data_IF_134826921259
#
_entry.id   IF_134826921259
#
_cell.length_a   1.000
_cell.length_b   1.000
_cell.length_c   1.000
_cell.angle_alpha   90.00
_cell.angle_beta   90.00
_cell.angle_gamma   90.00
#
_symmetry.space_group_name_H-M   'P 1'
#
loop_
_entity.id
_entity.type
_entity.pdbx_description
1 polymer ?
#
# COMPACT_ATOMS: atom_id res chain seq x y z
N UNK A 1 86.95 44.45 -26.67
CA UNK A 1 87.23 44.99 -25.40
C UNK A 1 86.29 45.21 -24.36
N UNK A 2 86.43 44.56 -23.45
CA UNK A 2 85.68 44.83 -22.07
C UNK A 2 85.30 46.60 -22.08
N UNK A 3 84.30 46.98 -21.51
CA UNK A 3 83.60 47.54 -19.87
C UNK A 3 82.16 47.82 -20.13
N UNK A 4 81.31 46.56 -19.24
CA UNK A 4 80.87 47.16 -18.24
C UNK A 4 80.46 48.71 -17.98
N UNK A 5 79.25 48.76 -17.69
CA UNK A 5 78.56 49.79 -16.61
C UNK A 5 77.03 49.25 -16.39
N UNK A 6 76.72 48.88 -15.35
CA UNK A 6 75.35 48.78 -14.80
C UNK A 6 74.65 49.96 -14.25
N UNK A 7 73.19 49.81 -14.72
CA UNK A 7 72.42 50.72 -13.84
C UNK A 7 71.23 49.51 -13.72
N UNK A 8 71.05 48.88 -12.53
CA UNK A 8 70.00 49.00 -10.81
C UNK A 8 68.65 49.30 -11.91
N UNK A 9 67.83 48.52 -12.24
CA UNK A 9 66.48 47.77 -11.44
C UNK A 9 66.10 46.85 -10.23
N UNK A 10 65.93 48.11 -9.45
CA UNK A 10 64.72 47.11 -8.68
C UNK A 10 64.71 45.86 -7.99
N UNK A 11 65.22 45.46 -7.19
CA UNK A 11 64.40 44.08 -6.31
C UNK A 11 63.21 44.15 -6.21
N UNK A 12 62.53 43.52 -6.76
CA UNK A 12 61.02 43.02 -6.48
C UNK A 12 61.59 41.61 -5.85
N UNK A 13 61.75 41.08 -4.51
CA UNK A 13 61.55 39.34 -4.27
C UNK A 13 60.75 39.70 -3.95
N UNK A 14 59.24 38.93 -5.29
CA UNK A 14 58.44 38.09 -5.12
C UNK A 14 59.02 36.80 -4.72
N UNK A 15 58.95 36.73 -3.17
CA UNK A 15 59.17 35.35 -2.72
C UNK A 15 58.20 34.45 -2.85
N UNK A 16 58.08 34.08 -4.22
CA UNK A 16 57.22 32.57 -4.72
C UNK A 16 57.61 31.30 -3.71
N UNK A 17 56.76 31.49 -2.54
CA UNK A 17 57.20 30.23 -1.01
C UNK A 17 56.45 29.09 -2.39
N UNK A 18 57.48 28.41 -2.79
CA UNK A 18 57.32 26.98 -3.40
C UNK A 18 56.53 26.54 -2.42
N UNK A 19 54.92 25.84 -2.40
CA UNK A 19 54.66 24.68 -1.37
C UNK A 19 55.25 23.97 -1.83
N UNK A 20 56.29 23.11 -1.18
CA UNK A 20 56.79 21.83 -1.24
C UNK A 20 55.50 21.15 -0.66
N UNK A 21 55.07 20.44 -1.60
CA UNK A 21 54.02 19.29 -1.12
C UNK A 21 54.58 17.83 -1.08
N UNK A 22 54.61 17.95 0.36
CA UNK A 22 55.28 16.94 0.73
C UNK A 22 54.66 15.47 0.23
N UNK A 23 54.43 14.54 -0.86
CA UNK A 23 54.36 13.75 -1.54
C UNK A 23 55.16 12.77 -0.28
N UNK A 24 53.85 12.32 0.36
CA UNK A 24 54.32 10.71 1.18
C UNK A 24 54.53 9.48 0.14
N UNK A 25 55.99 9.57 -0.25
CA UNK A 25 56.42 8.49 -1.20
C UNK A 25 55.92 7.16 -0.02
N UNK A 26 55.14 6.46 -0.69
CA UNK A 26 55.01 5.06 -0.21
C UNK A 26 55.93 3.95 -1.06
N UNK A 27 57.07 3.21 -0.37
CA UNK A 27 57.85 2.92 -1.01
C UNK A 27 57.34 1.53 -1.50
N UNK A 28 56.51 1.08 -1.17
CA UNK A 28 55.78 -0.27 -1.46
C UNK A 28 54.58 -0.15 -2.85
N UNK A 29 54.88 0.87 -3.30
CA UNK A 29 53.95 0.71 -4.67
C UNK A 29 54.25 1.93 -5.93
N UNK A 30 55.25 0.80 -6.52
CA UNK A 30 56.37 1.39 -7.62
C UNK A 30 55.52 1.52 -8.80
N UNK A 31 54.47 1.45 -9.04
CA UNK A 31 53.17 1.86 -10.44
C UNK A 31 52.11 2.14 -9.76
N UNK A 32 51.98 3.26 -9.84
CA UNK A 32 50.37 3.85 -10.01
C UNK A 32 49.93 3.97 -10.99
N UNK A 33 49.02 2.68 -11.78
CA UNK A 33 48.66 2.24 -13.07
C UNK A 33 47.67 4.07 -12.76
N UNK A 34 47.79 5.04 -13.99
CA UNK A 34 47.23 6.03 -13.86
C UNK A 34 46.19 5.73 -15.03
N UNK A 35 44.87 6.11 -15.18
CA UNK A 35 43.71 5.87 -15.57
C UNK A 35 43.48 3.90 -15.72
N UNK A 36 43.69 3.83 -14.07
CA UNK A 36 42.44 2.28 -14.53
C UNK A 36 41.62 2.90 -14.40
N UNK A 37 40.55 2.34 -15.37
CA UNK A 37 38.80 2.17 -15.33
C UNK A 37 38.22 1.78 -13.78
N UNK A 38 37.57 2.14 -13.66
CA UNK A 38 36.62 1.27 -12.67
C UNK A 38 35.69 0.38 -12.81
N UNK A 39 36.70 -0.59 -12.44
CA UNK A 39 36.43 -2.15 -12.94
C UNK A 39 35.03 -2.43 -11.61
N UNK A 40 33.95 -2.17 -12.70
CA UNK A 40 32.43 -2.02 -11.86
C UNK A 40 32.38 -3.50 -11.68
N UNK A 41 31.55 -3.62 -10.25
CA UNK A 41 31.81 -4.91 -10.19
C UNK A 41 30.27 -5.69 -10.57
N UNK A 42 29.30 -4.84 -10.85
CA UNK A 42 28.56 -5.39 -11.62
C UNK A 42 28.51 -5.96 -13.07
N UNK A 43 29.49 -5.49 -13.91
CA UNK A 43 29.57 -6.00 -14.91
C UNK A 43 30.47 -8.10 -14.43
N UNK A 44 30.81 -8.28 -14.13
CA UNK A 44 31.63 -9.27 -12.88
C UNK A 44 30.16 -10.14 -12.46
N UNK A 45 29.05 -9.86 -12.50
CA UNK A 45 28.08 -11.15 -12.35
C UNK A 45 27.43 -11.64 -13.35
N UNK A 46 27.28 -12.90 -13.36
CA UNK A 46 26.85 -13.94 -14.24
C UNK A 46 25.14 -13.52 -14.67
N UNK A 47 24.91 -12.63 -14.20
CA UNK A 47 22.98 -12.66 -14.26
C UNK A 47 22.96 -11.12 -14.25
N UNK A 48 22.25 -10.91 -15.12
CA UNK A 48 21.76 -9.85 -15.70
C UNK A 48 20.27 -9.24 -15.07
N UNK A 49 20.09 -9.91 -13.91
CA UNK A 49 18.55 -9.89 -12.79
C UNK A 49 19.29 -8.82 -12.28
N UNK A 50 17.66 -7.84 -11.44
CA UNK A 50 17.47 -6.97 -10.54
C UNK A 50 18.10 -7.41 -9.30
N UNK A 51 18.53 -6.78 -8.29
CA UNK A 51 19.06 -7.17 -6.97
C UNK A 51 18.03 -7.32 -6.24
N UNK A 52 17.43 -8.83 -5.74
CA UNK A 52 16.03 -9.30 -4.83
C UNK A 52 16.80 -9.20 -3.73
N UNK A 53 16.11 -8.13 -2.60
CA UNK A 53 16.54 -8.30 -0.96
C UNK A 53 16.32 -9.57 -1.15
N UNK A 54 17.20 -10.34 0.25
CA UNK A 54 17.20 -11.34 0.30
C UNK A 54 15.78 -12.29 1.24
N UNK A 55 14.42 -11.28 1.92
CA UNK A 55 13.59 -11.66 2.02
C UNK A 55 12.62 -11.56 1.06
N UNK A 56 13.12 -11.31 -0.54
CA UNK A 56 12.06 -11.72 -1.40
C UNK A 56 12.71 -12.56 -2.24
N UNK A 57 14.06 -13.46 -2.03
CA UNK A 57 14.72 -14.58 -2.60
C UNK A 57 13.52 -15.58 -2.58
N UNK A 58 12.84 -16.07 -1.43
CA UNK A 58 11.72 -17.37 -1.57
C UNK A 58 10.41 -17.06 -1.38
N UNK A 59 9.88 -15.78 -1.72
CA UNK A 59 8.91 -15.23 -2.24
C UNK A 59 9.24 -15.89 -4.01
N UNK A 60 8.20 -16.71 -4.35
CA UNK A 60 7.84 -16.84 -5.38
C UNK A 60 6.44 -15.71 -6.44
N UNK A 61 7.23 -14.56 -5.63
CA UNK A 61 6.98 -13.43 -6.05
C UNK A 61 7.80 -12.44 -6.76
N UNK A 62 8.07 -13.04 -7.91
CA UNK A 62 8.43 -11.99 -8.98
C UNK A 62 8.27 -10.76 -8.88
N UNK A 63 9.27 -9.58 -8.38
CA UNK A 63 8.98 -8.37 -9.06
C UNK A 63 7.32 -8.23 -8.98
N UNK A 64 6.61 -7.65 -7.65
CA UNK A 64 5.18 -7.48 -7.54
C UNK A 64 4.69 -6.41 -8.89
N UNK A 65 4.32 -7.46 -9.85
CA UNK A 65 3.78 -6.68 -10.44
C UNK A 65 2.88 -5.48 -10.37
N UNK A 66 2.43 -4.16 -10.89
CA UNK A 66 1.55 -3.57 -10.65
C UNK A 66 0.39 -3.77 -10.86
N UNK A 67 -0.62 -3.84 -10.05
CA UNK A 67 -1.98 -4.49 -9.85
C UNK A 67 -2.78 -4.45 -11.59
N UNK A 68 -3.05 -4.94 -12.63
CA UNK A 68 -4.07 -4.86 -13.63
C UNK A 68 -4.84 -3.64 -13.31
N UNK A 69 -4.54 -2.52 -14.39
CA UNK A 69 -5.14 -1.06 -14.74
C UNK A 69 -6.93 -1.49 -14.87
N UNK A 70 -7.64 -1.07 -13.93
CA UNK A 70 -8.98 -1.72 -14.29
C UNK A 70 -9.91 -0.14 -14.51
N UNK A 71 -10.14 -0.24 -16.02
CA UNK A 71 -10.39 1.76 -15.86
C UNK A 71 -12.13 1.51 -15.37
N UNK A 72 -12.38 2.68 -14.43
CA UNK A 72 -13.40 3.11 -14.20
C UNK A 72 -14.55 3.26 -14.69
N UNK A 73 -15.49 3.13 -14.53
CA UNK A 73 -17.17 3.52 -15.50
C UNK A 73 -18.03 3.90 -14.84
N UNK A 74 -17.73 5.52 -14.56
CA UNK A 74 -19.03 6.19 -13.75
C UNK A 74 -20.09 6.35 -14.51
N UNK A 75 -19.99 5.92 -15.58
CA UNK A 75 -22.17 5.82 -16.27
C UNK A 75 -22.28 4.60 -16.72
N UNK A 76 -21.90 3.44 -15.64
CA UNK A 76 -22.47 2.37 -15.71
C UNK A 76 -24.08 2.07 -15.53
N UNK A 77 -24.73 1.61 -16.34
CA UNK A 77 -26.15 1.64 -15.87
C UNK A 77 -26.97 1.83 -14.42
N UNK A 78 -25.99 0.93 -13.32
CA UNK A 78 -26.07 0.68 -12.62
C UNK A 78 -26.01 1.76 -11.46
N UNK A 79 -24.79 2.69 -12.03
CA UNK A 79 -24.64 4.10 -11.17
C UNK A 79 -25.35 4.98 -11.55
N UNK A 80 -25.96 4.85 -13.12
CA UNK A 80 -26.45 5.81 -13.67
C UNK A 80 -28.40 5.90 -13.65
N UNK A 81 -28.69 4.63 -12.81
CA UNK A 81 -30.19 4.81 -12.52
C UNK A 81 -30.11 4.57 -11.23
N UNK A 82 -29.29 5.04 -10.11
CA UNK A 82 -29.00 4.55 -8.52
C UNK A 82 -30.00 6.05 -8.02
N UNK A 83 -30.81 5.56 -7.28
CA UNK A 83 -31.68 6.44 -6.82
C UNK A 83 -33.07 6.84 -6.98
N UNK A 84 -33.61 6.70 -8.33
CA UNK A 84 -33.84 6.90 -9.53
C UNK A 84 -35.66 6.60 -8.87
N UNK A 85 -35.83 6.04 -7.85
CA UNK A 85 -37.06 5.69 -7.72
C UNK A 85 -37.18 5.16 -5.59
N UNK A 86 -36.63 5.99 -5.24
CA UNK A 86 -35.80 6.58 -4.07
C UNK A 86 -37.73 6.82 -3.35
N UNK A 87 -37.90 8.13 -4.05
CA UNK A 87 -39.41 8.59 -3.25
C UNK A 87 -40.80 8.28 -4.27
N UNK A 88 -40.78 7.37 -4.26
CA UNK A 88 -42.23 6.72 -5.26
C UNK A 88 -43.14 6.75 -4.05
N UNK A 89 -42.96 6.55 -2.74
CA UNK A 89 -44.38 6.64 -2.05
C UNK A 89 -44.81 7.99 -2.01
N UNK A 90 -43.76 9.50 -2.21
CA UNK A 90 -44.20 10.92 -1.79
C UNK A 90 -44.68 11.07 -3.09
N UNK A 91 -43.99 10.72 -4.41
CA UNK A 91 -44.50 11.26 -5.68
C UNK A 91 -44.98 10.59 -6.42
N UNK A 92 -45.16 9.42 -6.14
CA UNK A 92 -46.59 8.40 -6.48
C UNK A 92 -47.62 8.21 -6.51
N UNK A 93 -48.40 7.53 -6.88
CA UNK A 93 -49.43 6.65 -6.26
C UNK A 93 -49.77 6.09 -4.74
N UNK A 94 -48.77 6.08 -4.13
CA UNK A 94 -48.75 5.83 -2.96
C UNK A 94 -48.68 4.00 -2.50
N UNK A 95 -48.94 3.39 -3.41
CA UNK A 95 -49.11 2.23 -3.89
C UNK A 95 -48.12 1.16 -3.65
N UNK A 96 -46.51 1.43 -3.21
CA UNK A 96 -45.61 0.52 -3.26
C UNK A 96 -44.75 1.40 -1.97
N UNK A 97 -44.27 0.91 -1.08
CA UNK A 97 -43.29 1.55 -0.28
C UNK A 97 -42.09 0.90 -0.70
N UNK A 98 -40.81 2.10 -0.19
CA UNK A 98 -39.92 2.28 -0.74
C UNK A 98 -39.10 0.70 -0.24
N UNK A 99 -39.15 0.11 1.08
CA UNK A 99 -38.59 -1.15 1.37
C UNK A 99 -38.90 -2.29 0.35
N UNK A 100 -40.14 -2.13 -0.08
CA UNK A 100 -40.52 -3.36 -0.52
C UNK A 100 -39.79 -3.27 -2.30
N UNK A 101 -38.60 -2.58 -2.80
CA UNK A 101 -37.86 -2.26 -3.84
C UNK A 101 -37.18 -2.72 -3.33
N UNK A 102 -35.88 -3.06 -2.20
CA UNK A 102 -34.90 -3.61 -1.87
C UNK A 102 -35.18 -5.31 -2.36
N UNK A 103 -34.86 -5.15 -3.91
CA UNK A 103 -34.57 -6.51 -4.43
C UNK A 103 -33.14 -7.42 -3.51
N UNK A 104 -32.35 -7.10 -3.35
CA UNK A 104 -31.21 -7.66 -3.95
C UNK A 104 -31.26 -7.78 -1.90
N UNK A 105 -31.69 -7.48 -0.71
CA UNK A 105 -31.84 -7.97 0.31
C UNK A 105 -32.58 -9.01 0.98
N UNK A 106 -32.62 -9.48 2.06
CA UNK A 106 -33.04 -10.58 1.99
C UNK A 106 -34.12 -10.50 2.57
N UNK A 107 -35.62 -11.12 2.96
CA UNK A 107 -37.30 -10.82 3.11
C UNK A 107 -37.03 -9.87 4.58
N UNK A 108 -36.50 -11.33 5.21
CA UNK A 108 -36.37 -10.97 7.12
C UNK A 108 -35.41 -9.33 7.51
N UNK A 109 -34.79 -8.53 6.28
CA UNK A 109 -33.99 -7.56 6.66
C UNK A 109 -34.48 -6.74 6.19
N UNK A 110 -35.37 -6.75 5.15
CA UNK A 110 -36.07 -5.55 4.32
C UNK A 110 -36.44 -4.81 4.90
N UNK A 111 -36.32 -3.23 5.29
CA UNK A 111 -36.74 -2.19 6.09
C UNK A 111 -36.37 -2.49 7.55
N UNK A 112 -35.39 -3.23 8.09
CA UNK A 112 -35.37 -3.24 9.04
C UNK A 112 -33.71 -3.00 9.81
N UNK A 113 -33.53 -1.86 11.12
CA UNK A 113 -32.50 -1.31 11.58
C UNK A 113 -32.42 -1.86 12.78
N UNK A 114 -31.19 -2.15 13.42
CA UNK A 114 -31.20 -2.54 14.58
C UNK A 114 -29.82 -3.33 14.40
N UNK A 115 -29.37 -3.57 16.21
CA UNK A 115 -27.92 -4.33 16.45
C UNK A 115 -28.28 -5.94 15.99
N UNK A 116 -26.77 -6.46 16.06
CA UNK A 116 -26.40 -7.61 15.62
C UNK A 116 -27.21 -8.80 15.80
N UNK A 117 -27.32 -8.77 17.51
CA UNK A 117 -28.36 -9.28 18.31
C UNK A 117 -29.81 -9.56 17.89
N UNK A 118 -30.19 -8.32 17.57
CA UNK A 118 -32.15 -8.27 16.85
C UNK A 118 -31.68 -8.77 15.97
N UNK A 119 -31.05 -8.22 14.64
CA UNK A 119 -30.57 -9.08 13.50
C UNK A 119 -30.90 -10.41 13.86
N UNK A 120 -30.04 -11.25 14.57
CA UNK A 120 -29.67 -12.49 14.36
C UNK A 120 -31.37 -12.85 15.60
N UNK A 121 -32.09 -12.81 16.18
CA UNK A 121 -33.07 -13.21 16.35
C UNK A 121 -34.07 -13.18 15.59
N UNK A 122 -34.18 -12.21 14.80
CA UNK A 122 -35.24 -12.62 13.35
C UNK A 122 -34.69 -13.50 12.38
N UNK A 123 -33.32 -13.24 12.20
CA UNK A 123 -32.49 -14.36 11.10
C UNK A 123 -33.03 -15.69 11.95
N UNK A 124 -33.27 -15.90 12.72
CA UNK A 124 -33.23 -17.10 13.76
C UNK A 124 -34.86 -17.73 13.58
N UNK A 125 -35.37 -17.05 13.53
CA UNK A 125 -37.38 -16.95 13.38
C UNK A 125 -37.53 -17.51 12.17
N UNK A 126 -36.99 -16.50 11.49
CA UNK A 126 -37.01 -16.52 9.91
C UNK A 126 -36.83 -18.14 9.18
N UNK A 127 -35.61 -18.31 9.87
CA UNK A 127 -34.82 -19.70 9.13
C UNK A 127 -34.66 -20.47 10.04
N UNK A 128 -36.17 -21.04 11.41
CA UNK A 128 -36.30 -22.31 12.43
C UNK A 128 -36.26 -23.43 11.74
N UNK A 129 -35.92 -23.61 10.19
CA UNK A 129 -36.21 -24.82 9.39
C UNK A 129 -34.76 -25.42 9.77
N UNK A 130 -33.60 -24.28 9.65
CA UNK A 130 -32.19 -24.78 9.80
C UNK A 130 -31.61 -25.51 10.77
N UNK A 131 -33.15 -26.14 12.09
CA UNK A 131 -32.50 -27.26 13.27
C UNK A 131 -32.28 -28.39 12.64
N UNK A 132 -33.28 -28.65 11.62
CA UNK A 132 -33.21 -29.91 10.50
C UNK A 132 -32.46 -30.38 9.89
N UNK A 133 -32.48 -28.96 8.39
CA UNK A 133 -31.95 -28.84 7.42
C UNK A 133 -29.93 -28.75 7.53
N UNK A 134 -30.13 -27.45 8.41
CA UNK A 134 -28.60 -27.18 8.61
C UNK A 134 -28.18 -27.21 10.21
N UNK A 135 -27.78 -28.46 10.72
CA UNK A 135 -27.94 -28.45 12.36
C UNK A 135 -26.62 -27.40 12.95
N UNK A 136 -25.38 -27.50 12.05
CA UNK A 136 -24.00 -26.85 12.27
C UNK A 136 -24.47 -25.26 11.94
N UNK A 137 -25.35 -25.01 11.12
CA UNK A 137 -25.50 -23.19 10.95
C UNK A 137 -26.27 -23.15 12.09
N UNK A 138 -27.35 -23.81 12.21
CA UNK A 138 -28.23 -23.50 13.48
C UNK A 138 -27.44 -23.13 14.76
N UNK A 139 -26.86 -24.50 15.07
CA UNK A 139 -25.95 -24.04 16.05
C UNK A 139 -24.66 -22.96 16.35
N UNK A 140 -24.31 -22.60 15.28
CA UNK A 140 -23.56 -21.57 16.04
C UNK A 140 -23.96 -20.15 15.37
N UNK A 141 -25.32 -19.84 14.93
CA UNK A 141 -26.43 -18.84 14.92
C UNK A 141 -26.80 -18.46 16.62
N UNK A 142 -27.25 -19.72 17.19
CA UNK A 142 -27.15 -20.11 18.63
C UNK A 142 -26.63 -19.79 19.44
N UNK A 143 -25.11 -20.40 19.47
CA UNK A 143 -23.99 -19.66 20.26
C UNK A 143 -23.84 -18.47 20.01
N UNK A 144 -23.55 -17.98 18.63
CA UNK A 144 -23.62 -16.28 19.09
C UNK A 144 -24.58 -15.43 19.32
N UNK A 145 -26.14 -15.85 19.18
CA UNK A 145 -27.02 -15.11 20.04
C UNK A 145 -26.70 -15.16 21.62
N UNK A 146 -26.47 -16.25 21.89
CA UNK A 146 -26.21 -16.41 23.07
C UNK A 146 -24.73 -15.72 24.07
N UNK A 147 -23.88 -15.13 23.14
CA UNK A 147 -22.74 -14.87 23.52
C UNK A 147 -23.07 -13.37 23.49
N UNK A 148 -23.87 -12.81 22.28
CA UNK A 148 -24.29 -11.34 22.43
C UNK A 148 -24.94 -11.15 23.60
N UNK A 149 -26.20 -12.15 23.73
CA UNK A 149 -26.75 -11.61 25.05
C UNK A 149 -26.37 -11.84 26.41
N UNK A 150 -25.47 -12.32 26.36
CA UNK A 150 -23.94 -12.20 27.99
C UNK A 150 -23.77 -11.21 27.71
N UNK A 151 -22.89 -11.02 26.62
CA UNK A 151 -21.57 -9.68 26.39
C UNK A 151 -22.76 -8.41 26.79
N UNK A 152 -23.55 -7.83 25.68
CA UNK A 152 -24.64 -6.87 26.00
C UNK A 152 -25.75 -6.71 27.32
N UNK A 153 -25.62 -7.90 28.19
CA UNK A 153 -26.09 -8.03 29.38
C UNK A 153 -25.61 -7.51 30.55
N UNK A 154 -24.40 -8.32 30.62
CA UNK A 154 -23.61 -8.32 31.86
C UNK A 154 -21.85 -7.30 31.69
N UNK A 155 -21.85 -7.51 30.26
CA UNK A 155 -20.41 -6.29 29.80
C UNK A 155 -20.16 -5.27 29.85
N UNK A 156 -21.13 -4.64 29.40
CA UNK A 156 -21.40 -3.39 28.99
C UNK A 156 -21.68 -2.37 30.49
N UNK A 157 -20.61 -1.09 30.43
CA UNK A 157 -20.68 -0.79 31.52
C UNK A 157 -22.19 0.30 31.31
N UNK A 158 -23.21 0.59 32.20
CA UNK A 158 -24.03 1.15 32.20
C UNK A 158 -23.95 2.71 32.06
#
# INVERSE_FOLDING_TARGET
MNSFCMRILKNVVSSTVEQVRYIRETPWKKEYLRRYGYDDPFFKRPDILPRIPEKHKNLKKALSFLPEYKPYKPWSDKRKYFGQNDYIDILGDGSIHPVNLLTNMPPWLRGFRGNEFQMLLRKQIHYSHWRWSKPTKWQHLNKRIMWLYRYLNRKTKQ
#
